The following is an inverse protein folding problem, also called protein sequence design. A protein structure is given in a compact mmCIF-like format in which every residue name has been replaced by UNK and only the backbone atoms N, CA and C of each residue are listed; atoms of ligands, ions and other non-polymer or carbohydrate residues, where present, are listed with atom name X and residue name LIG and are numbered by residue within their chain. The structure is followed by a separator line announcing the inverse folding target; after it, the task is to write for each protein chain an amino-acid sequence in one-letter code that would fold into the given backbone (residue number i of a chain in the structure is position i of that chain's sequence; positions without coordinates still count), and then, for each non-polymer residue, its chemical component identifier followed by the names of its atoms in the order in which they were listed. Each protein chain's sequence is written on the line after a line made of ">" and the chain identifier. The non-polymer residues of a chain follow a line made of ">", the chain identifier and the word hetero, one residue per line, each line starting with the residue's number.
data_IF_080421482068
#
_entry.id   IF_080421482068
#
_cell.length_a   1.000
_cell.length_b   1.000
_cell.length_c   1.000
_cell.angle_alpha   90.00
_cell.angle_beta   90.00
_cell.angle_gamma   90.00
#
_symmetry.space_group_name_H-M   'P 1'
#
loop_
_entity.id
_entity.type
_entity.pdbx_description
1 polymer ?
#
# COMPACT_ATOMS: atom_id res chain seq x y z
N UNK A 1 -4.65 67.11 11.41
CA UNK A 1 -4.56 65.96 10.42
C UNK A 1 -5.72 65.88 9.62
N UNK A 2 -5.48 66.40 8.61
CA UNK A 2 -6.11 66.81 7.05
C UNK A 2 -6.89 65.44 7.16
N UNK A 3 -7.91 65.67 6.71
CA UNK A 3 -8.91 64.26 5.79
C UNK A 3 -8.37 63.29 4.75
N UNK A 4 -7.84 64.26 4.06
CA UNK A 4 -6.82 63.97 2.89
C UNK A 4 -5.57 62.97 3.31
N UNK A 5 -4.61 63.07 4.49
CA UNK A 5 -3.84 62.21 4.86
C UNK A 5 -4.53 61.23 5.60
N UNK A 6 -5.47 61.30 5.96
CA UNK A 6 -6.36 59.71 6.61
C UNK A 6 -7.07 59.00 5.56
N UNK A 7 -7.04 59.33 4.53
CA UNK A 7 -7.56 58.26 2.89
C UNK A 7 -6.85 57.91 2.82
N UNK A 8 -5.31 58.87 2.32
CA UNK A 8 -4.12 57.89 2.00
C UNK A 8 -3.10 56.73 2.76
N UNK A 9 -3.39 57.55 4.11
CA UNK A 9 -3.02 56.43 5.17
C UNK A 9 -4.17 54.58 5.24
N UNK A 10 -5.21 55.00 4.83
CA UNK A 10 -6.38 53.82 4.67
C UNK A 10 -5.87 53.23 3.70
N UNK A 11 -5.65 53.81 2.70
CA UNK A 11 -5.24 52.99 1.00
C UNK A 11 -4.18 52.30 1.19
N UNK A 12 -2.78 52.67 1.96
CA UNK A 12 -1.91 51.85 1.99
C UNK A 12 -1.94 50.90 3.03
N UNK A 13 -2.98 50.81 3.86
CA UNK A 13 -3.08 49.71 4.47
C UNK A 13 -4.13 48.43 3.72
N UNK A 14 -4.99 49.18 3.21
CA UNK A 14 -5.60 48.18 2.64
C UNK A 14 -5.03 47.47 1.16
N UNK A 15 -3.80 48.24 0.91
CA UNK A 15 -2.46 47.53 -0.14
C UNK A 15 -2.18 46.84 0.07
N UNK A 16 -1.43 46.61 1.49
CA UNK A 16 -0.68 45.87 2.46
C UNK A 16 -1.48 44.58 2.77
N UNK A 17 -2.52 45.16 3.21
CA UNK A 17 -2.90 43.79 3.79
C UNK A 17 -3.68 42.85 2.87
N UNK A 18 -3.64 43.54 1.44
CA UNK A 18 -4.15 42.48 0.17
C UNK A 18 -2.18 42.00 -0.57
N UNK A 19 -1.49 42.37 0.02
CA UNK A 19 -0.23 42.15 -0.71
C UNK A 19 0.45 40.59 0.55
N UNK A 20 -0.04 41.05 1.56
CA UNK A 20 -0.06 39.83 3.18
C UNK A 20 -0.91 38.76 2.22
N UNK A 21 -2.32 38.88 2.38
CA UNK A 21 -2.83 37.96 1.74
C UNK A 21 -2.75 37.09 0.98
N UNK A 22 -2.01 37.69 -0.48
CA UNK A 22 -1.89 37.10 -1.83
C UNK A 22 -0.33 36.59 -1.05
N UNK A 23 0.76 36.74 -0.44
CA UNK A 23 1.91 35.92 0.22
C UNK A 23 1.21 34.94 0.53
N UNK A 24 0.28 34.87 1.59
CA UNK A 24 -0.15 33.92 2.78
C UNK A 24 -0.57 32.77 1.62
N UNK A 25 -1.30 33.08 0.60
CA UNK A 25 -2.09 32.29 -0.44
C UNK A 25 -1.02 31.62 -1.36
N UNK A 26 0.16 31.88 -1.86
CA UNK A 26 1.25 31.41 -2.48
C UNK A 26 1.55 30.64 -1.56
N UNK A 27 2.19 30.82 -0.54
CA UNK A 27 2.61 29.53 0.45
C UNK A 27 2.05 28.92 0.93
N UNK A 28 1.17 28.81 1.08
CA UNK A 28 -0.49 27.73 1.31
C UNK A 28 -0.44 26.82 0.02
N UNK A 29 -0.09 27.22 -1.16
CA UNK A 29 -0.25 27.04 -2.69
C UNK A 29 1.18 25.98 -2.69
N UNK A 30 2.33 26.79 -2.37
CA UNK A 30 3.44 25.77 -2.16
C UNK A 30 3.57 24.86 -1.67
N UNK A 31 3.24 24.91 -0.31
CA UNK A 31 3.17 23.95 0.65
C UNK A 31 2.13 22.33 0.30
N UNK A 32 1.07 23.22 -0.50
CA UNK A 32 0.16 21.53 -0.82
C UNK A 32 1.13 20.92 -1.84
N UNK A 33 1.36 22.06 -3.12
CA UNK A 33 1.69 20.87 -3.77
C UNK A 33 3.10 20.31 -3.88
N UNK A 34 3.82 20.55 -2.05
CA UNK A 34 5.15 20.06 -2.26
C UNK A 34 4.49 18.48 -1.06
N UNK A 35 3.41 18.40 -0.41
CA UNK A 35 2.82 17.22 0.00
C UNK A 35 2.35 16.24 -1.30
N UNK A 36 2.20 16.59 -2.19
CA UNK A 36 1.79 15.61 -3.62
C UNK A 36 3.10 14.60 -3.41
N UNK A 37 4.11 14.93 -4.09
CA UNK A 37 5.40 14.35 -3.91
C UNK A 37 5.42 13.36 -2.66
N UNK A 38 5.83 13.71 -1.96
CA UNK A 38 5.65 13.38 -0.48
C UNK A 38 5.06 12.23 0.40
N UNK A 39 3.17 12.44 0.12
CA UNK A 39 2.58 11.26 -0.06
C UNK A 39 2.77 9.99 -1.14
N UNK A 40 3.19 10.57 -2.52
CA UNK A 40 3.32 9.53 -3.24
C UNK A 40 4.14 8.64 -3.05
N UNK A 41 5.76 9.14 -2.69
CA UNK A 41 6.90 8.52 -2.07
C UNK A 41 6.69 7.45 -1.10
N UNK A 42 5.91 7.82 -0.19
CA UNK A 42 5.14 7.17 1.09
C UNK A 42 4.68 6.04 0.80
N UNK A 43 3.58 6.46 -0.10
CA UNK A 43 2.55 5.26 -0.37
C UNK A 43 3.18 4.16 -1.66
N UNK A 44 4.36 4.94 -2.40
CA UNK A 44 4.71 3.97 -3.24
C UNK A 44 5.65 2.86 -2.38
N UNK A 45 6.47 3.12 -1.11
CA UNK A 45 7.18 1.86 -0.13
C UNK A 45 6.29 1.01 -0.03
N UNK A 46 5.46 1.96 0.99
CA UNK A 46 4.21 0.88 1.49
C UNK A 46 3.47 -0.28 0.83
N UNK A 47 3.50 0.44 -0.80
CA UNK A 47 2.97 -0.51 -1.67
C UNK A 47 3.99 -1.59 -2.60
N UNK A 48 5.24 -1.41 -2.51
CA UNK A 48 6.21 -2.56 -2.61
C UNK A 48 6.40 -3.45 -1.53
N UNK A 49 6.06 -2.71 0.06
CA UNK A 49 6.17 -3.76 1.20
C UNK A 49 5.10 -4.77 1.23
N UNK A 50 4.08 -4.15 1.08
CA UNK A 50 2.66 -4.71 0.92
C UNK A 50 2.52 -5.78 0.09
N UNK A 51 2.88 -5.38 -1.00
CA UNK A 51 3.09 -6.62 -2.67
C UNK A 51 3.74 -7.67 -1.74
N UNK A 52 5.30 -7.77 -1.43
CA UNK A 52 5.70 -8.45 -0.71
C UNK A 52 4.93 -9.67 0.18
N UNK A 53 4.44 -8.51 1.01
CA UNK A 53 3.90 -9.33 2.65
C UNK A 53 2.80 -10.18 1.67
N UNK A 54 1.67 -9.54 0.40
CA UNK A 54 0.86 -10.44 0.34
C UNK A 54 1.29 -11.73 -1.22
N UNK A 55 2.61 -11.89 -1.50
CA UNK A 55 2.96 -12.51 -2.05
C UNK A 55 3.23 -13.69 -0.84
N UNK A 56 4.26 -13.77 0.05
CA UNK A 56 4.33 -14.22 1.26
C UNK A 56 3.15 -14.96 1.81
N UNK A 57 2.38 -13.97 1.86
CA UNK A 57 1.00 -14.66 2.76
C UNK A 57 0.39 -15.43 1.88
N UNK A 58 0.24 -15.50 0.24
CA UNK A 58 -0.69 -16.22 -0.60
C UNK A 58 0.73 -17.69 -0.80
N UNK A 59 1.70 -17.55 -0.81
CA UNK A 59 3.19 -18.73 -0.78
C UNK A 59 2.64 -19.68 0.28
N UNK A 60 2.02 -19.09 1.74
CA UNK A 60 2.64 -19.92 2.74
C UNK A 60 0.82 -20.43 2.81
N UNK A 61 0.15 -20.10 2.23
CA UNK A 61 -1.48 -20.41 2.39
C UNK A 61 -1.39 -21.93 1.50
N UNK A 62 -0.87 -21.40 -0.21
CA UNK A 62 -0.41 -22.43 -0.65
C UNK A 62 0.04 -23.77 -0.42
N UNK A 63 1.16 -23.16 0.69
CA UNK A 63 1.98 -24.68 1.52
C UNK A 63 0.85 -25.34 1.96
N UNK A 64 0.53 -24.68 2.92
CA UNK A 64 -0.73 -24.89 4.18
C UNK A 64 -1.62 -25.95 3.67
N UNK A 65 -2.37 -25.92 2.14
CA UNK A 65 -3.11 -26.63 1.69
C UNK A 65 -2.39 -27.37 1.15
N UNK A 66 -1.36 -27.77 0.14
CA UNK A 66 -0.95 -29.02 -0.01
C UNK A 66 -0.87 -29.44 1.23
N UNK A 67 0.21 -29.43 2.17
CA UNK A 67 0.21 -30.08 2.94
C UNK A 67 -0.60 -31.32 3.69
N UNK A 68 -1.98 -30.03 4.32
CA UNK A 68 -3.41 -30.42 4.39
C UNK A 68 -3.32 -31.92 3.60
N UNK A 69 -3.73 -31.38 2.27
CA UNK A 69 -3.70 -32.75 1.27
C UNK A 69 -2.91 -34.05 1.38
N UNK A 70 -1.82 -33.35 1.66
CA UNK A 70 -0.68 -34.46 1.22
C UNK A 70 -1.10 -35.67 2.81
N UNK A 71 -1.22 -34.99 4.14
CA UNK A 71 -1.48 -35.48 5.21
C UNK A 71 -3.00 -36.56 4.85
N UNK A 72 -4.10 -35.68 4.31
CA UNK A 72 -5.43 -36.19 4.16
C UNK A 72 -5.15 -37.72 3.04
N UNK A 73 -4.42 -37.43 2.16
CA UNK A 73 -4.36 -38.33 1.31
C UNK A 73 -3.58 -39.81 1.77
N UNK A 74 -2.16 -39.60 2.36
CA UNK A 74 -1.72 -40.58 3.31
C UNK A 74 -2.76 -41.26 4.00
N UNK A 75 -3.37 -40.41 5.00
CA UNK A 75 -4.34 -40.92 5.56
C UNK A 75 -5.63 -42.60 5.20
N UNK A 76 -5.71 -41.53 4.19
CA UNK A 76 -7.20 -42.41 3.02
C UNK A 76 -6.30 -43.44 2.63
N UNK A 77 -5.01 -43.57 2.03
CA UNK A 77 -4.90 -44.51 1.46
C UNK A 77 -4.14 -45.30 2.55
N UNK A 78 -3.76 -45.35 4.05
CA UNK A 78 -3.39 -46.40 4.92
C UNK A 78 -4.78 -46.81 5.52
N UNK A 79 -6.12 -46.25 5.31
CA UNK A 79 -7.41 -46.65 5.81
C UNK A 79 -7.70 -47.74 4.63
N UNK A 80 -8.10 -47.14 3.14
CA UNK A 80 -8.58 -47.69 2.24
C UNK A 80 -7.79 -48.91 1.06
N UNK A 81 -6.25 -48.48 1.21
CA UNK A 81 -5.56 -49.52 0.08
C UNK A 81 -5.74 -48.92 -0.59
N UNK A 82 -6.53 -48.31 -1.27
CA UNK A 82 -6.56 -47.39 -2.84
C UNK A 82 -5.90 -46.98 -3.21
N UNK A 83 -4.77 -47.13 -4.15
CA UNK A 83 -4.12 -46.47 -5.31
C UNK A 83 -4.10 -44.82 -5.31
N UNK A 84 -5.33 -45.05 -5.45
CA UNK A 84 -5.60 -43.41 -6.27
C UNK A 84 -5.00 -42.59 -5.41
N UNK A 85 -5.03 -42.62 -3.60
CA UNK A 85 -4.28 -41.93 -2.96
C UNK A 85 -2.84 -42.15 -2.55
N UNK A 86 -2.63 -42.62 -3.00
CA UNK A 86 -0.77 -43.15 -3.00
C UNK A 86 -0.47 -42.00 -4.26
N UNK A 87 -0.91 -42.16 -5.91
CA UNK A 87 -1.06 -41.53 -6.68
C UNK A 87 -1.28 -39.83 -6.58
N UNK A 88 -2.57 -39.59 -6.23
CA UNK A 88 -2.80 -38.37 -5.68
C UNK A 88 -1.66 -37.66 -4.65
N UNK A 89 -1.02 -38.17 -3.33
CA UNK A 89 -0.04 -38.22 -2.49
C UNK A 89 1.44 -37.54 -3.60
N UNK A 90 1.30 -38.27 -4.64
CA UNK A 90 2.71 -38.17 -5.65
C UNK A 90 2.45 -37.01 -6.07
N UNK A 91 1.24 -36.50 -7.26
CA UNK A 91 1.11 -35.53 -7.74
C UNK A 91 1.01 -34.31 -6.70
N UNK A 92 0.61 -34.56 -5.98
CA UNK A 92 0.60 -33.42 -4.76
C UNK A 92 1.84 -32.91 -4.79
N UNK A 93 2.94 -33.83 -4.18
CA UNK A 93 4.13 -33.49 -3.82
C UNK A 93 4.97 -33.05 -4.63
N UNK A 94 4.73 -33.59 -5.74
CA UNK A 94 5.77 -33.05 -7.18
C UNK A 94 4.75 -31.19 -7.55
N UNK A 95 3.75 -30.70 -7.40
CA UNK A 95 3.10 -29.88 -7.43
C UNK A 95 3.93 -28.97 -6.37
N UNK A 96 3.91 -28.98 -5.30
CA UNK A 96 4.55 -28.54 -4.10
C UNK A 96 5.78 -28.06 -3.93
N UNK A 97 6.62 -29.36 -4.42
CA UNK A 97 7.98 -28.98 -4.59
C UNK A 97 8.53 -28.35 -5.88
N UNK A 98 7.69 -27.95 -6.91
CA UNK A 98 7.44 -27.23 -8.08
C UNK A 98 7.06 -25.59 -7.39
N UNK A 99 6.28 -25.54 -6.60
CA UNK A 99 6.03 -23.89 -5.81
C UNK A 99 6.73 -23.37 -4.88
N UNK A 100 7.55 -24.44 -4.43
CA UNK A 100 8.52 -24.11 -2.98
C UNK A 100 10.31 -23.80 -4.15
N UNK A 101 10.49 -23.77 -5.66
CA UNK A 101 11.51 -23.43 -6.34
C UNK A 101 11.32 -22.30 -6.79
#
# INVERSE_FOLDING_TARGET
>A
MTFWQIMVELLKQVKQLRVKLLLLLVIVFVALVAIVPFVISSLNERNDLNSHIDLIKKIACEIIYYEEALTMSSRMYTFTGDEKWSQRYLNIANTLDKTLL
#
